data_IF_290935403490
#
_entry.id   IF_290935403490
#
_cell.length_a   1.000
_cell.length_b   1.000
_cell.length_c   1.000
_cell.angle_alpha   90.00
_cell.angle_beta   90.00
_cell.angle_gamma   90.00
#
_symmetry.space_group_name_H-M   'P 1'
#
loop_
_entity.id
_entity.type
_entity.pdbx_description
1 polymer ?
#
# COMPACT_ATOMS: atom_id res chain seq x y z
N UNK A 1 25.52 24.72 16.37
CA UNK A 1 24.57 25.79 15.87
C UNK A 1 24.88 26.88 15.56
N UNK A 2 24.51 27.66 14.62
CA UNK A 2 24.26 28.85 14.64
C UNK A 2 22.78 29.06 15.14
N UNK A 3 22.95 29.87 16.62
CA UNK A 3 21.17 30.11 17.41
C UNK A 3 20.43 30.72 16.81
N UNK A 4 20.74 31.51 15.62
CA UNK A 4 20.12 32.73 15.59
C UNK A 4 19.44 32.50 13.95
N UNK A 5 18.91 31.22 13.12
CA UNK A 5 17.33 31.40 12.37
C UNK A 5 17.04 30.38 12.20
N UNK A 6 15.14 30.18 12.03
CA UNK A 6 14.49 29.42 12.25
C UNK A 6 13.52 29.76 10.87
N UNK A 7 13.99 28.41 10.19
CA UNK A 7 13.08 28.52 8.65
C UNK A 7 11.95 27.51 9.00
N UNK A 8 10.44 27.89 8.37
CA UNK A 8 9.46 27.06 8.63
C UNK A 8 9.01 27.21 7.21
N UNK A 9 8.93 25.84 6.37
CA UNK A 9 8.05 25.48 5.16
C UNK A 9 6.79 25.59 5.19
N UNK A 10 5.66 25.96 4.43
CA UNK A 10 4.24 25.72 4.37
C UNK A 10 3.84 25.57 3.30
N UNK A 11 2.56 24.58 3.23
CA UNK A 11 1.99 24.32 2.18
C UNK A 11 0.84 25.09 1.88
N UNK A 12 0.66 25.89 0.82
CA UNK A 12 -0.76 26.12 0.49
C UNK A 12 -1.84 25.26 0.40
N UNK A 13 -3.39 25.86 1.49
CA UNK A 13 -4.16 24.86 1.38
C UNK A 13 -4.11 24.17 1.76
N UNK A 14 -3.18 22.92 2.43
CA UNK A 14 -2.83 21.48 2.33
C UNK A 14 -2.14 21.12 3.13
N UNK A 15 -3.04 21.47 4.91
CA UNK A 15 -2.09 20.86 6.32
C UNK A 15 -2.10 19.69 5.96
N UNK A 16 -2.45 18.54 5.45
CA UNK A 16 -2.25 17.13 5.55
C UNK A 16 -1.09 17.42 4.07
N UNK A 17 -0.37 18.09 3.54
CA UNK A 17 0.81 18.04 2.58
C UNK A 17 1.06 16.70 1.67
N UNK A 18 -0.44 16.76 1.27
CA UNK A 18 -0.65 15.66 0.25
C UNK A 18 -1.14 15.66 -1.11
N UNK A 19 -0.31 15.63 -2.14
CA UNK A 19 -0.19 15.94 -3.85
C UNK A 19 -0.48 15.06 -4.17
N UNK A 20 -1.01 15.11 -5.27
CA UNK A 20 -1.72 14.47 -6.89
C UNK A 20 -0.38 14.72 -8.00
N UNK A 21 -0.13 13.46 -8.71
CA UNK A 21 0.87 14.01 -10.15
C UNK A 21 0.33 14.78 -10.75
N UNK A 22 0.83 16.11 -11.56
CA UNK A 22 0.68 16.79 -12.62
C UNK A 22 -0.29 18.19 -11.59
N UNK A 23 -0.46 18.04 -10.22
CA UNK A 23 -0.68 19.60 -8.87
C UNK A 23 0.36 20.39 -8.90
N UNK A 24 0.41 21.49 -8.92
CA UNK A 24 0.80 22.68 -8.19
C UNK A 24 1.25 22.64 -7.24
N UNK A 25 2.37 21.92 -6.16
CA UNK A 25 2.96 22.64 -5.14
C UNK A 25 3.35 24.03 -5.19
N UNK A 26 2.62 24.28 -3.96
CA UNK A 26 2.82 26.30 -4.13
C UNK A 26 3.20 26.32 -2.49
N UNK A 27 3.72 27.33 -1.78
CA UNK A 27 3.92 27.28 -0.71
C UNK A 27 4.36 28.96 0.04
N UNK A 28 5.21 28.87 1.09
CA UNK A 28 6.11 29.77 1.43
C UNK A 28 7.14 29.35 2.00
N UNK A 29 8.64 29.65 2.35
CA UNK A 29 9.46 29.66 3.04
C UNK A 29 9.35 30.71 3.83
N UNK A 30 9.12 30.81 5.67
CA UNK A 30 9.34 31.92 6.21
C UNK A 30 10.51 31.66 6.94
N UNK A 31 11.73 32.63 6.67
CA UNK A 31 13.15 32.80 7.58
C UNK A 31 13.25 33.33 8.16
N UNK A 32 13.10 33.69 9.76
CA UNK A 32 13.26 34.17 10.85
C UNK A 32 14.72 34.11 11.17
N UNK A 33 14.92 35.10 11.13
CA UNK A 33 16.58 35.86 11.19
C UNK A 33 16.90 36.78 12.83
N UNK A 34 17.98 36.42 13.97
CA UNK A 34 17.77 37.04 14.75
C UNK A 34 18.81 38.22 15.01
N UNK A 35 19.74 37.35 14.47
CA UNK A 35 21.59 38.34 13.73
C UNK A 35 21.66 38.39 12.42
N UNK A 36 22.03 39.39 11.90
CA UNK A 36 22.82 39.91 10.54
C UNK A 36 23.79 38.71 10.08
N UNK A 37 23.19 37.68 8.96
CA UNK A 37 23.90 36.47 8.80
C UNK A 37 24.35 36.71 7.20
N UNK A 38 25.51 36.52 7.11
CA UNK A 38 26.03 36.24 5.29
C UNK A 38 26.11 35.18 4.67
N UNK A 39 24.94 35.63 3.26
CA UNK A 39 24.96 34.74 2.45
C UNK A 39 25.49 34.70 0.91
N UNK A 40 25.71 33.95 0.20
CA UNK A 40 25.57 34.30 -1.55
C UNK A 40 23.80 33.35 -1.83
N UNK A 41 23.55 32.79 -1.61
CA UNK A 41 21.95 33.16 -1.91
C UNK A 41 21.04 31.95 -1.12
N UNK A 42 19.98 32.21 -1.59
CA UNK A 42 18.92 30.96 -0.60
C UNK A 42 18.12 30.33 -2.01
N UNK A 43 18.57 29.13 -1.74
CA UNK A 43 17.94 28.57 -3.02
C UNK A 43 16.51 27.06 -2.06
N UNK A 44 15.70 27.14 -2.86
CA UNK A 44 14.70 26.07 -2.32
C UNK A 44 14.53 25.06 -3.83
N UNK A 45 14.61 23.56 -3.43
CA UNK A 45 14.69 22.18 -4.10
C UNK A 45 13.60 21.29 -3.55
N UNK A 46 13.17 21.07 -4.70
CA UNK A 46 11.95 19.72 -5.19
C UNK A 46 12.52 18.79 -5.24
N UNK A 47 13.04 17.26 -4.70
CA UNK A 47 13.25 16.78 -5.03
C UNK A 47 12.14 15.37 -4.90
N UNK A 48 12.25 14.37 -5.58
CA UNK A 48 11.03 13.31 -5.45
C UNK A 48 12.10 12.03 -6.10
N UNK A 49 12.12 11.08 -5.45
CA UNK A 49 12.94 9.90 -5.89
C UNK A 49 12.60 8.50 -4.77
N UNK A 50 12.60 7.48 -5.49
CA UNK A 50 12.71 6.13 -5.14
C UNK A 50 14.37 5.85 -5.29
N UNK A 51 14.46 5.03 -3.60
CA UNK A 51 16.05 4.37 -3.56
C UNK A 51 15.83 3.10 -2.53
N UNK A 52 16.38 1.88 -3.10
CA UNK A 52 16.36 0.82 -1.96
C UNK A 52 18.20 0.24 -1.85
N UNK A 53 18.05 -0.02 -0.68
CA UNK A 53 19.57 -0.36 -0.39
C UNK A 53 19.75 -1.71 0.85
N UNK A 54 20.18 -2.04 0.21
CA UNK A 54 20.41 -3.42 1.34
C UNK A 54 21.75 -3.98 1.27
N UNK A 55 22.15 -4.88 2.05
CA UNK A 55 23.35 -5.96 1.83
C UNK A 55 22.72 -7.13 2.64
N UNK A 56 24.15 -8.07 1.52
CA UNK A 56 23.52 -9.51 2.41
C UNK A 56 25.45 -10.43 2.20
N UNK A 57 25.20 -10.75 3.77
CA UNK A 57 26.51 -11.36 3.90
C UNK A 57 26.35 -12.92 3.65
N UNK A 58 27.56 -13.61 2.68
CA UNK A 58 27.91 -15.23 2.69
C UNK A 58 29.03 -15.30 3.17
N UNK A 59 29.33 -16.82 3.83
CA UNK A 59 30.39 -17.46 4.45
C UNK A 59 30.82 -17.42 6.30
N UNK A 60 31.77 -17.46 6.35
CA UNK A 60 32.00 -17.45 7.91
C UNK A 60 33.58 -17.37 8.08
N UNK A 61 34.01 -16.45 8.85
CA UNK A 61 35.15 -16.19 9.53
C UNK A 61 35.81 -15.17 8.38
N UNK A 62 37.15 -15.71 8.28
CA UNK A 62 38.06 -15.21 6.72
C UNK A 62 37.05 -14.96 5.46
N UNK A 63 35.87 -15.87 5.28
CA UNK A 63 35.42 -16.17 4.14
C UNK A 63 34.11 -15.34 4.06
N UNK A 64 33.98 -14.69 5.25
CA UNK A 64 32.84 -13.60 5.32
C UNK A 64 33.29 -12.43 3.64
N UNK A 65 32.12 -12.38 2.91
CA UNK A 65 32.38 -11.68 1.47
C UNK A 65 30.50 -10.87 2.15
N UNK A 66 30.70 -9.61 2.64
CA UNK A 66 29.46 -8.87 1.96
C UNK A 66 28.77 -7.99 0.61
N UNK A 67 27.95 -8.03 0.22
CA UNK A 67 27.74 -7.20 -0.90
C UNK A 67 26.66 -6.53 -1.10
N UNK A 68 26.55 -5.37 -0.81
CA UNK A 68 25.57 -4.05 -0.82
C UNK A 68 25.20 -4.17 -2.45
N UNK A 69 23.70 -4.06 -2.00
CA UNK A 69 22.43 -4.29 -3.32
C UNK A 69 21.91 -2.48 -3.43
N UNK A 70 22.47 -1.79 -4.40
CA UNK A 70 21.66 -0.58 -4.53
C UNK A 70 21.10 -0.41 -5.90
N UNK A 71 19.26 0.33 -5.56
CA UNK A 71 19.26 0.78 -6.59
C UNK A 71 18.22 2.50 -6.45
N UNK A 72 18.65 3.34 -7.98
CA UNK A 72 17.96 4.51 -7.69
C UNK A 72 17.02 4.69 -8.82
N UNK A 73 15.92 5.71 -8.39
CA UNK A 73 15.26 6.10 -9.56
C UNK A 73 14.50 7.97 -9.49
N UNK A 74 15.48 8.59 -9.91
CA UNK A 74 14.67 10.12 -9.88
C UNK A 74 13.56 10.45 -10.57
N UNK A 75 12.64 11.27 -10.00
CA UNK A 75 10.90 11.07 -10.61
C UNK A 75 11.12 13.17 -10.68
N UNK A 76 11.68 13.75 -10.07
CA UNK A 76 12.17 15.62 -9.67
C UNK A 76 12.95 15.87 -9.43
N UNK A 77 13.61 16.74 -9.81
CA UNK A 77 15.04 17.57 -8.83
C UNK A 77 14.42 19.06 -9.49
N UNK A 78 14.21 20.01 -8.78
CA UNK A 78 13.94 20.93 -9.25
C UNK A 78 14.83 21.83 -8.00
N UNK A 79 15.66 22.91 -8.63
CA UNK A 79 16.08 24.11 -7.84
C UNK A 79 15.72 25.65 -8.32
N UNK A 80 14.97 26.03 -7.71
CA UNK A 80 15.10 27.84 -7.81
C UNK A 80 15.66 28.48 -6.51
N UNK A 81 16.21 29.44 -6.95
CA UNK A 81 16.85 30.55 -6.42
C UNK A 81 15.90 31.82 -6.09
N UNK A 82 15.52 31.54 -4.55
CA UNK A 82 14.54 32.67 -3.78
C UNK A 82 15.43 34.24 -3.56
N UNK A 83 16.28 33.83 -3.43
CA UNK A 83 17.41 35.49 -2.87
C UNK A 83 18.62 35.00 -3.34
N UNK A 84 19.61 35.64 -4.78
CA UNK A 84 20.73 35.76 -4.68
C UNK A 84 21.23 34.38 -5.64
N UNK A 85 22.42 34.06 -5.74
CA UNK A 85 23.00 32.72 -6.36
C UNK A 85 24.27 31.74 -5.50
N UNK A 86 24.56 30.85 -5.54
CA UNK A 86 25.70 30.29 -5.52
C UNK A 86 27.07 30.58 -5.74
N UNK A 87 26.65 31.20 -7.18
CA UNK A 87 28.02 32.18 -7.91
C UNK A 87 28.01 33.03 -7.30
N UNK A 88 26.75 34.14 -7.05
CA UNK A 88 26.99 35.35 -6.48
C UNK A 88 27.57 35.91 -5.75
N UNK A 89 27.80 37.44 -5.81
CA UNK A 89 28.56 37.88 -4.50
C UNK A 89 27.63 37.85 -3.27
N UNK A 90 28.78 37.43 -2.26
CA UNK A 90 27.91 37.74 -0.66
C UNK A 90 27.31 38.96 -0.29
N UNK A 91 25.98 38.57 0.18
CA UNK A 91 25.10 39.33 1.10
C UNK A 91 24.67 39.65 2.22
N UNK A 92 24.10 40.67 2.83
CA UNK A 92 24.14 40.11 4.39
C UNK A 92 22.38 39.85 4.23
N UNK A 93 21.36 39.16 4.77
CA UNK A 93 20.56 39.16 5.13
C UNK A 93 20.32 39.62 6.50
N UNK A 94 19.04 40.92 6.34
CA UNK A 94 18.87 41.40 7.83
C UNK A 94 18.22 41.12 9.16
N UNK A 95 18.55 41.02 10.58
CA UNK A 95 17.45 40.78 11.62
C UNK A 95 16.27 40.96 11.01
N UNK A 96 15.19 40.12 11.51
CA UNK A 96 13.91 40.15 11.24
C UNK A 96 12.85 38.60 10.58
N UNK A 97 11.57 38.89 9.71
CA UNK A 97 11.46 37.80 8.93
C UNK A 97 11.25 37.69 7.75
N UNK A 98 11.55 36.83 7.00
CA UNK A 98 11.80 37.13 5.25
C UNK A 98 10.71 35.99 4.86
N UNK A 99 10.04 36.05 4.22
CA UNK A 99 9.04 35.52 3.28
C UNK A 99 9.54 35.05 2.08
N UNK A 100 9.43 34.30 1.46
CA UNK A 100 9.92 33.67 -0.11
C UNK A 100 8.78 32.84 -0.65
N UNK A 101 7.86 33.41 -1.61
CA UNK A 101 7.07 32.24 -2.46
C UNK A 101 7.32 31.53 -3.18
N UNK A 102 6.36 29.80 -3.40
CA UNK A 102 7.55 28.98 -4.13
C UNK A 102 6.11 28.51 -5.05
N UNK A 103 6.12 27.65 -6.19
CA UNK A 103 5.67 27.28 -6.36
C UNK A 103 5.92 26.20 -7.71
N UNK A 104 5.33 24.81 -8.14
CA UNK A 104 6.31 23.82 -9.06
C UNK A 104 5.36 22.94 -9.56
N UNK A 105 5.08 22.76 -10.67
CA UNK A 105 3.97 21.90 -11.20
C UNK A 105 4.42 20.59 -10.74
N UNK A 106 3.84 19.60 -10.33
CA UNK A 106 4.92 18.59 -10.09
C UNK A 106 4.22 17.05 -11.29
N UNK A 107 5.38 16.63 -11.87
CA UNK A 107 5.29 15.89 -13.12
C UNK A 107 3.82 14.68 -12.87
N UNK A 108 3.51 14.48 -14.04
CA UNK A 108 2.29 13.39 -14.14
C UNK A 108 2.54 11.90 -13.82
N UNK A 109 4.08 11.79 -13.76
CA UNK A 109 4.62 10.30 -13.89
C UNK A 109 4.66 10.00 -12.43
N UNK A 110 4.61 10.71 -11.18
CA UNK A 110 5.25 10.53 -10.12
C UNK A 110 4.19 9.24 -9.83
N UNK A 111 5.41 8.27 -8.82
CA UNK A 111 4.41 7.21 -8.12
C UNK A 111 4.00 7.32 -6.84
N UNK A 112 3.35 7.06 -5.95
CA UNK A 112 3.17 7.31 -4.79
C UNK A 112 3.99 7.01 -3.88
N UNK A 113 4.05 7.80 -2.99
CA UNK A 113 4.93 7.92 -1.07
C UNK A 113 4.60 6.63 -1.22
N UNK A 114 6.23 6.13 0.12
CA UNK A 114 6.33 4.39 0.20
C UNK A 114 7.46 5.09 1.25
N UNK A 115 7.20 4.37 2.53
CA UNK A 115 8.43 3.92 3.58
C UNK A 115 8.59 2.79 3.88
N UNK A 116 9.41 2.15 3.61
CA UNK A 116 9.94 0.24 4.12
C UNK A 116 11.50 -0.22 4.30
N UNK A 117 11.35 -0.52 4.69
CA UNK A 117 12.71 -1.41 5.67
C UNK A 117 14.00 -1.26 4.57
N UNK A 118 13.91 -1.12 3.42
CA UNK A 118 15.00 -1.25 2.62
C UNK A 118 14.83 -0.36 1.38
N UNK A 119 14.21 0.74 1.71
CA UNK A 119 13.93 1.93 0.58
C UNK A 119 12.64 2.61 0.82
N UNK A 120 12.79 3.28 -0.46
CA UNK A 120 11.30 4.35 -0.07
C UNK A 120 11.43 4.99 -1.63
N UNK A 121 10.43 5.32 -1.78
CA UNK A 121 9.45 6.88 -2.84
C UNK A 121 9.57 7.89 -1.53
N UNK A 122 10.18 8.81 -1.89
CA UNK A 122 9.92 10.05 -1.33
C UNK A 122 10.69 11.32 -1.61
N UNK A 123 9.25 12.76 -1.12
CA UNK A 123 9.22 13.57 -1.99
C UNK A 123 9.48 15.13 -1.03
N UNK A 124 10.53 15.66 -1.07
CA UNK A 124 10.96 16.65 -0.07
C UNK A 124 10.71 17.68 -0.51
N UNK A 125 10.68 19.23 -0.05
CA UNK A 125 10.70 20.52 -0.50
C UNK A 125 12.40 20.42 0.95
N UNK A 126 12.85 21.49 -0.01
CA UNK A 126 14.34 21.70 1.08
C UNK A 126 14.79 22.95 0.38
N UNK A 127 14.85 24.17 1.87
CA UNK A 127 15.64 25.00 1.78
C UNK A 127 17.34 24.82 1.74
N UNK A 128 17.92 25.85 1.08
CA UNK A 128 19.20 25.62 1.77
C UNK A 128 20.15 27.05 1.47
N UNK A 129 20.64 27.75 2.79
CA UNK A 129 21.44 28.49 2.82
C UNK A 129 22.59 29.14 2.65
N UNK A 130 23.04 29.39 0.99
CA UNK A 130 24.13 28.91 0.73
C UNK A 130 25.63 30.23 1.53
N UNK A 131 25.97 29.38 2.16
CA UNK A 131 27.14 30.51 2.93
C UNK A 131 28.56 29.92 2.30
N UNK A 132 29.31 31.84 2.45
CA UNK A 132 30.70 31.50 2.27
C UNK A 132 31.41 30.71 3.51
N UNK A 133 32.28 29.82 3.21
CA UNK A 133 33.49 29.03 4.26
C UNK A 133 32.73 28.71 4.84
N UNK A 134 31.36 28.30 5.46
CA UNK A 134 30.66 27.59 6.08
C UNK A 134 29.50 26.84 5.66
N UNK A 135 29.52 25.60 6.60
CA UNK A 135 28.59 24.51 5.48
C UNK A 135 27.23 25.22 5.75
N UNK A 136 26.25 24.98 4.58
CA UNK A 136 24.86 25.63 4.76
C UNK A 136 23.80 25.08 5.62
N UNK A 137 23.10 25.73 5.73
CA UNK A 137 22.00 25.54 6.64
C UNK A 137 21.25 24.74 5.59
N UNK A 138 20.07 23.82 5.99
CA UNK A 138 19.18 23.04 5.40
C UNK A 138 18.20 22.78 6.03
N UNK A 139 16.73 23.10 5.85
CA UNK A 139 15.52 22.70 5.79
C UNK A 139 14.87 22.06 5.52
N UNK A 140 14.24 21.11 5.56
CA UNK A 140 13.37 20.11 5.20
C UNK A 140 12.25 20.07 5.19
N UNK A 141 11.02 19.56 4.95
CA UNK A 141 10.01 19.16 4.82
C UNK A 141 9.51 17.98 3.92
N UNK A 142 9.02 16.77 4.22
CA UNK A 142 8.85 15.57 3.46
C UNK A 142 6.91 16.28 2.86
N UNK A 143 6.25 15.83 1.86
CA UNK A 143 5.40 15.51 1.35
C UNK A 143 5.21 14.15 0.67
N UNK A 144 3.49 13.92 0.92
CA UNK A 144 3.12 12.79 -0.07
C UNK A 144 2.36 12.92 -1.49
N UNK A 145 2.83 11.84 -2.33
CA UNK A 145 2.56 12.24 -3.32
C UNK A 145 1.60 10.63 -3.53
N UNK A 146 0.12 10.99 -3.85
CA UNK A 146 -0.29 9.94 -3.87
C UNK A 146 -0.90 9.73 -5.34
N UNK A 147 -0.72 8.69 -6.29
CA UNK A 147 -1.09 8.44 -7.65
C UNK A 147 -2.35 7.86 -7.30
N UNK A 148 -3.41 8.38 -8.30
CA UNK A 148 -4.58 7.89 -8.31
C UNK A 148 -4.81 6.08 -9.17
N UNK A 149 -5.13 5.26 -8.23
CA UNK A 149 -5.79 3.87 -8.96
C UNK A 149 -6.80 3.89 -8.84
N UNK A 150 -7.90 3.60 -9.97
CA UNK A 150 -9.00 3.58 -10.40
C UNK A 150 -9.42 2.23 -11.07
N UNK A 151 -9.92 1.46 -9.60
CA UNK A 151 -10.35 0.26 -10.33
C UNK A 151 -11.40 -0.58 -11.08
N UNK A 152 -12.70 0.87 -11.54
CA UNK A 152 -12.98 0.52 -12.61
C UNK A 152 -12.13 0.77 -14.32
N UNK A 153 -11.23 1.02 -14.25
CA UNK A 153 -10.28 0.96 -15.61
C UNK A 153 -10.00 -0.79 -15.50
N UNK A 154 -9.88 -1.32 -14.46
CA UNK A 154 -9.99 -2.95 -14.76
C UNK A 154 -11.04 -3.57 -14.44
N UNK A 155 -12.10 -3.31 -14.07
CA UNK A 155 -13.38 -3.64 -13.68
C UNK A 155 -14.19 -4.87 -14.02
N UNK A 156 -13.68 -5.33 -15.57
CA UNK A 156 -13.96 -6.83 -16.08
C UNK A 156 -13.16 -7.57 -15.16
N UNK A 157 -11.96 -7.59 -14.87
CA UNK A 157 -10.51 -8.50 -14.20
C UNK A 157 -11.44 -8.52 -12.53
N UNK A 158 -11.15 -7.69 -11.65
CA UNK A 158 -11.46 -7.12 -10.74
C UNK A 158 -12.49 -7.23 -10.17
N UNK A 159 -14.07 -7.68 -10.51
CA UNK A 159 -14.99 -7.26 -10.09
C UNK A 159 -15.98 -9.15 -10.15
N UNK A 160 -14.58 -10.14 -10.54
CA UNK A 160 -14.94 -11.19 -10.39
C UNK A 160 -14.84 -12.00 -9.38
N UNK A 161 -15.95 -13.04 -8.64
CA UNK A 161 -15.24 -13.78 -7.50
C UNK A 161 -14.34 -14.82 -8.12
N UNK A 162 -12.66 -14.53 -7.07
CA UNK A 162 -11.69 -15.07 -6.99
C UNK A 162 -11.97 -16.24 -6.00
N UNK A 163 -12.03 -17.87 -6.34
CA UNK A 163 -11.88 -18.82 -5.66
C UNK A 163 -10.90 -19.96 -6.10
N UNK A 164 -9.60 -20.09 -4.96
CA UNK A 164 -8.75 -21.11 -5.15
C UNK A 164 -8.99 -22.10 -4.26
N UNK A 165 -8.40 -23.35 -4.46
CA UNK A 165 -8.36 -24.86 -3.61
C UNK A 165 -7.38 -25.52 -3.45
N UNK A 166 -7.24 -25.83 -2.20
CA UNK A 166 -5.88 -26.75 -1.90
C UNK A 166 -5.97 -28.17 -1.20
N UNK A 167 -5.75 -28.89 -1.86
CA UNK A 167 -5.50 -30.35 -1.23
C UNK A 167 -4.33 -31.00 -0.83
N UNK A 168 -4.67 -31.14 0.96
CA UNK A 168 -3.33 -31.81 1.81
C UNK A 168 -3.19 -33.08 1.82
N UNK A 169 -2.29 -33.74 1.67
CA UNK A 169 -2.25 -34.74 2.16
C UNK A 169 -0.84 -35.20 3.21
N UNK A 170 -1.45 -36.05 4.53
CA UNK A 170 -0.55 -36.48 5.44
C UNK A 170 0.15 -37.61 5.23
N UNK A 171 1.07 -37.61 5.73
CA UNK A 171 2.04 -39.00 5.85
C UNK A 171 2.57 -39.47 4.43
N UNK A 172 3.05 -40.77 4.41
CA UNK A 172 3.71 -41.23 3.08
C UNK A 172 3.56 -42.54 2.80
N UNK A 173 3.33 -43.29 2.14
CA UNK A 173 2.99 -45.02 1.94
C UNK A 173 1.88 -45.13 2.71
N UNK A 174 1.88 -46.59 2.79
CA UNK A 174 0.89 -46.91 3.59
C UNK A 174 0.05 -46.80 4.56
N UNK A 175 0.87 -45.26 5.61
CA UNK A 175 0.20 -44.39 6.54
C UNK A 175 -0.52 -43.13 5.70
N UNK A 176 -1.11 -43.10 4.61
CA UNK A 176 -1.21 -42.00 4.01
C UNK A 176 -3.03 -42.53 4.47
N UNK A 177 -3.35 -41.25 4.96
CA UNK A 177 -4.85 -40.57 5.45
C UNK A 177 -5.33 -39.86 4.07
N UNK A 178 -6.70 -40.22 4.09
CA UNK A 178 -7.26 -39.20 2.99
C UNK A 178 -7.26 -37.68 3.23
N UNK A 179 -7.13 -36.77 2.32
CA UNK A 179 -6.56 -35.73 2.48
C UNK A 179 -7.16 -34.40 3.15
N UNK A 180 -6.90 -33.34 3.34
CA UNK A 180 -7.39 -32.18 3.88
C UNK A 180 -7.73 -31.67 2.45
N UNK A 181 -8.85 -30.70 2.53
CA UNK A 181 -9.43 -30.12 1.61
C UNK A 181 -9.64 -28.58 1.85
N UNK A 182 -9.24 -27.80 1.19
CA UNK A 182 -9.61 -26.06 1.70
C UNK A 182 -9.71 -25.39 0.23
N UNK A 183 -10.92 -24.87 0.26
CA UNK A 183 -11.30 -23.67 -0.50
C UNK A 183 -11.40 -22.52 0.32
N UNK A 184 -10.46 -21.30 -0.37
CA UNK A 184 -10.78 -20.02 0.11
C UNK A 184 -11.35 -18.84 -1.25
N UNK A 185 -12.19 -18.06 -1.02
CA UNK A 185 -13.12 -16.88 -2.24
C UNK A 185 -12.57 -16.06 -1.65
N UNK A 186 -12.78 -14.74 -2.62
CA UNK A 186 -13.09 -13.58 -2.36
C UNK A 186 -14.10 -12.74 -3.11
N UNK A 187 -14.90 -11.93 -2.76
CA UNK A 187 -15.99 -11.91 -3.58
C UNK A 187 -15.59 -10.79 -5.06
N UNK A 188 -14.38 -10.07 -4.68
CA UNK A 188 -13.74 -9.03 -5.98
C UNK A 188 -12.52 -9.15 -5.54
N UNK A 189 -11.26 -8.66 -7.12
CA UNK A 189 -10.23 -8.90 -6.79
C UNK A 189 -9.75 -7.40 -6.62
N UNK A 190 -10.39 -6.49 -6.74
CA UNK A 190 -10.04 -4.83 -6.42
C UNK A 190 -10.73 -4.01 -4.82
N UNK A 191 -10.21 -3.63 -4.47
CA UNK A 191 -10.71 -2.97 -2.96
C UNK A 191 -9.89 -1.71 -2.92
N UNK A 192 -10.39 -0.85 -1.89
CA UNK A 192 -9.88 0.08 -1.46
C UNK A 192 -9.99 0.75 0.40
N UNK A 193 -8.48 1.18 0.87
CA UNK A 193 -8.46 1.45 1.86
C UNK A 193 -10.01 1.87 2.84
N UNK A 194 -10.32 1.44 4.01
CA UNK A 194 -11.61 1.12 4.32
C UNK A 194 -12.92 0.58 4.11
N UNK A 195 -12.60 -0.35 3.22
CA UNK A 195 -13.33 -1.54 2.85
C UNK A 195 -13.16 -3.14 3.85
N UNK A 196 -13.94 -3.33 4.01
CA UNK A 196 -13.75 -5.12 4.39
C UNK A 196 -13.94 -6.14 3.53
N UNK A 197 -12.86 -6.68 3.35
CA UNK A 197 -12.57 -7.96 2.12
C UNK A 197 -13.32 -9.10 2.83
N UNK A 198 -14.40 -10.03 2.70
CA UNK A 198 -15.17 -10.84 2.86
C UNK A 198 -14.70 -12.17 2.37
N UNK A 199 -13.82 -13.12 3.43
CA UNK A 199 -13.20 -13.87 2.77
C UNK A 199 -14.04 -15.65 2.85
N UNK A 200 -14.32 -16.36 2.52
CA UNK A 200 -15.43 -17.43 2.59
C UNK A 200 -14.35 -18.26 2.60
N UNK A 201 -14.36 -19.38 3.42
CA UNK A 201 -13.31 -20.45 3.58
C UNK A 201 -14.38 -21.86 3.71
N UNK A 202 -14.07 -22.97 2.80
CA UNK A 202 -14.86 -24.27 2.91
C UNK A 202 -13.73 -24.64 3.40
N UNK A 203 -13.90 -26.18 4.43
CA UNK A 203 -12.82 -26.90 4.72
C UNK A 203 -13.80 -28.66 4.59
N UNK A 204 -12.83 -29.40 4.00
CA UNK A 204 -13.37 -30.59 4.45
C UNK A 204 -12.38 -31.72 4.81
N UNK A 205 -12.07 -32.36 6.24
CA UNK A 205 -10.76 -32.73 6.71
C UNK A 205 -11.25 -34.49 6.82
N UNK A 206 -11.13 -35.11 5.32
CA UNK A 206 -10.87 -36.23 5.77
C UNK A 206 -9.71 -37.06 6.72
N UNK A 207 -8.96 -36.10 6.45
CA UNK A 207 -7.48 -36.64 7.11
C UNK A 207 -7.45 -37.15 8.77
N UNK A 208 -6.49 -37.50 9.19
CA UNK A 208 -6.65 -38.17 11.11
C UNK A 208 -6.03 -36.69 11.38
N UNK A 209 -5.64 -35.47 10.82
CA UNK A 209 -4.90 -34.37 11.85
C UNK A 209 -6.12 -33.29 11.98
N UNK A 210 -6.31 -32.90 12.74
CA UNK A 210 -6.95 -31.57 13.22
C UNK A 210 -6.56 -30.26 12.99
N UNK A 211 -7.06 -29.41 11.92
CA UNK A 211 -6.65 -28.02 12.08
C UNK A 211 -7.54 -27.10 13.18
N UNK A 212 -6.57 -26.38 13.56
CA UNK A 212 -6.82 -25.88 14.95
C UNK A 212 -7.50 -24.92 14.70
N UNK A 213 -6.78 -23.96 14.15
CA UNK A 213 -6.98 -22.47 13.44
C UNK A 213 -7.10 -21.87 12.16
N UNK A 214 -8.10 -21.00 11.26
CA UNK A 214 -7.79 -20.62 10.15
C UNK A 214 -7.47 -19.36 10.75
N UNK A 215 -6.13 -19.09 10.27
CA UNK A 215 -5.74 -17.32 10.00
C UNK A 215 -5.78 -16.88 8.74
N UNK A 216 -6.66 -15.99 8.58
CA UNK A 216 -6.71 -14.81 7.39
C UNK A 216 -5.99 -13.84 7.50
N UNK A 217 -5.15 -13.46 6.75
CA UNK A 217 -4.10 -11.92 6.75
C UNK A 217 -4.33 -11.31 5.34
N UNK A 218 -4.41 -10.16 5.74
CA UNK A 218 -3.82 -8.98 4.49
C UNK A 218 -2.47 -9.08 4.60
N UNK A 219 -1.58 -9.50 3.37
CA UNK A 219 0.11 -9.42 3.33
C UNK A 219 -0.05 -8.03 2.36
N UNK A 220 1.44 -7.44 2.52
CA UNK A 220 1.73 -6.49 1.20
C UNK A 220 3.03 -6.30 1.45
N UNK A 221 3.14 -7.32 -0.45
CA UNK A 221 4.74 -7.52 -0.65
C UNK A 221 5.51 -6.53 -1.50
N UNK A 222 6.71 -5.89 -0.33
CA UNK A 222 7.20 -5.02 -1.20
C UNK A 222 8.59 -5.46 -1.64
N UNK A 223 8.41 -5.40 -3.44
CA UNK A 223 9.91 -5.98 -3.84
C UNK A 223 10.48 -5.15 -4.10
N UNK A 224 12.04 -4.85 -3.37
CA UNK A 224 12.58 -4.14 -3.82
C UNK A 224 13.94 -4.82 -4.81
N UNK A 225 14.53 -3.65 -5.85
CA UNK A 225 14.82 -4.56 -6.66
C UNK A 225 15.89 -3.78 -7.11
N UNK A 226 17.52 -3.99 -7.02
CA UNK A 226 18.51 -3.34 -7.26
C UNK A 226 18.75 -3.35 -8.52
N UNK A 227 19.48 -2.56 -8.73
CA UNK A 227 20.73 -1.93 -10.07
C UNK A 227 22.03 -2.52 -9.88
N UNK A 228 22.71 -2.30 -9.08
CA UNK A 228 23.60 -2.36 -8.33
C UNK A 228 24.46 -3.56 -7.40
N UNK A 229 25.33 -4.36 -7.44
CA UNK A 229 26.12 -4.29 -8.40
C UNK A 229 25.92 -5.52 -9.42
N UNK A 230 24.79 -5.99 -9.75
CA UNK A 230 23.49 -6.46 -10.51
C UNK A 230 21.62 -6.50 -10.18
N UNK A 231 21.03 -6.82 -11.00
CA UNK A 231 19.66 -6.73 -10.35
C UNK A 231 19.70 -7.77 -9.67
N UNK A 232 19.05 -7.43 -8.64
CA UNK A 232 18.34 -8.65 -7.57
C UNK A 232 17.41 -7.69 -6.81
N UNK A 233 16.29 -9.17 -6.68
CA UNK A 233 14.85 -8.64 -6.27
C UNK A 233 15.11 -9.61 -5.03
N UNK A 234 14.52 -8.17 -3.67
CA UNK A 234 14.25 -9.02 -2.60
C UNK A 234 12.72 -8.03 -2.20
N UNK A 235 11.87 -9.68 -2.00
CA UNK A 235 10.81 -9.48 -1.44
C UNK A 235 10.20 -9.63 0.13
N UNK A 236 9.43 -8.43 0.32
CA UNK A 236 9.50 -8.53 1.94
C UNK A 236 7.70 -8.54 2.27
N UNK A 237 7.65 -9.75 2.43
CA UNK A 237 6.01 -10.11 2.83
C UNK A 237 5.93 -9.29 4.13
N UNK A 238 5.08 -8.36 4.48
CA UNK A 238 4.23 -8.08 6.05
C UNK A 238 2.82 -8.34 6.01
N UNK A 239 2.45 -8.60 7.45
CA UNK A 239 1.12 -8.72 7.76
C UNK A 239 0.58 -7.10 7.87
N UNK A 240 -0.12 -7.13 7.22
CA UNK A 240 -0.69 -5.48 7.71
C UNK A 240 -2.14 -6.06 8.27
N UNK A 241 -2.77 -6.88 8.28
CA UNK A 241 -4.40 -7.39 8.94
C UNK A 241 -4.48 -8.56 9.22
N UNK A 242 -4.96 -9.17 10.51
CA UNK A 242 -4.98 -10.58 10.36
C UNK A 242 -6.70 -10.70 11.51
N UNK A 243 -7.11 -12.24 11.02
CA UNK A 243 -7.76 -12.39 11.66
C UNK A 243 -8.07 -13.58 11.84
N UNK A 244 -8.91 -14.50 12.99
CA UNK A 244 -8.58 -15.90 13.11
C UNK A 244 -10.30 -16.78 13.38
N UNK A 245 -10.32 -17.87 13.00
CA UNK A 245 -11.74 -18.55 13.32
C UNK A 245 -10.98 -19.81 13.83
N UNK A 246 -11.83 -20.31 14.39
CA UNK A 246 -11.77 -22.16 14.74
C UNK A 246 -11.40 -22.89 13.54
N UNK A 247 -11.03 -23.59 13.91
CA UNK A 247 -10.54 -25.37 12.34
C UNK A 247 -11.40 -26.06 12.59
N UNK A 248 -10.92 -26.85 11.80
CA UNK A 248 -11.84 -28.25 11.72
C UNK A 248 -11.15 -29.33 12.17
N UNK A 249 -11.96 -30.43 13.14
CA UNK A 249 -11.89 -31.70 13.54
C UNK A 249 -11.18 -32.66 12.13
N UNK A 250 -11.14 -33.62 12.81
CA UNK A 250 -10.54 -34.81 11.49
C UNK A 250 -12.21 -35.42 11.10
N UNK A 251 -12.23 -35.64 10.00
CA UNK A 251 -13.76 -36.06 9.44
C UNK A 251 -14.63 -35.27 9.38
N UNK A 252 -14.35 -33.68 9.94
CA UNK A 252 -15.24 -33.06 9.55
C UNK A 252 -15.51 -32.42 8.66
N UNK A 253 -16.45 -31.53 8.02
CA UNK A 253 -16.65 -30.32 6.77
C UNK A 253 -16.72 -29.20 7.82
N UNK A 254 -16.26 -27.29 7.41
CA UNK A 254 -17.04 -26.55 7.84
C UNK A 254 -16.65 -25.61 6.66
N UNK A 255 -18.22 -24.24 6.73
CA UNK A 255 -17.91 -23.00 6.05
C UNK A 255 -17.61 -22.20 7.01
N UNK A 256 -16.61 -21.35 6.76
CA UNK A 256 -16.63 -19.90 7.65
C UNK A 256 -16.64 -18.55 6.80
N UNK A 257 -16.61 -17.83 7.22
CA UNK A 257 -16.45 -16.42 7.04
C UNK A 257 -15.82 -15.36 7.90
N UNK A 258 -14.77 -14.72 7.07
CA UNK A 258 -13.69 -13.87 7.90
C UNK A 258 -13.69 -12.81 7.31
N UNK A 259 -14.09 -11.21 7.95
CA UNK A 259 -13.82 -10.14 7.95
C UNK A 259 -12.42 -9.38 8.21
N UNK A 260 -11.78 -9.04 7.10
CA UNK A 260 -10.77 -7.91 7.04
C UNK A 260 -10.90 -6.87 6.68
N UNK A 261 -10.51 -5.78 7.75
CA UNK A 261 -10.77 -4.60 7.62
C UNK A 261 -9.52 -4.02 7.17
N UNK A 262 -9.41 -2.81 5.78
CA UNK A 262 -8.22 -2.76 5.31
C UNK A 262 -7.81 -1.01 5.89
N UNK A 263 -6.48 -1.45 6.08
CA UNK A 263 -5.76 0.01 6.91
C UNK A 263 -5.76 0.82 6.06
N UNK A 264 -4.88 2.11 6.10
CA UNK A 264 -4.60 3.20 5.38
C UNK A 264 -3.24 2.82 4.92
N UNK A 265 -3.45 2.25 3.71
CA UNK A 265 -2.47 1.10 2.68
C UNK A 265 -2.13 1.48 1.81
N UNK A 266 -1.14 1.81 1.03
CA UNK A 266 -0.66 2.73 -0.45
C UNK A 266 -1.32 1.78 -1.06
N UNK A 267 -1.62 1.95 -2.51
CA UNK A 267 -2.24 1.45 -3.81
C UNK A 267 -1.15 0.42 -4.20
N UNK A 268 -1.57 -0.76 -5.29
CA UNK A 268 -0.97 -1.50 -5.57
C UNK A 268 -0.24 -0.24 -6.70
N UNK A 269 1.09 -1.22 -6.58
CA UNK A 269 2.15 -0.29 -7.48
C UNK A 269 3.42 -1.29 -8.19
N UNK A 270 3.41 -0.90 -9.55
CA UNK A 270 4.58 -0.80 -10.63
C UNK A 270 4.83 -0.23 -11.07
N UNK A 271 4.97 1.48 -11.34
CA UNK A 271 5.63 2.34 -11.92
C UNK A 271 7.17 3.01 -11.46
N UNK A 272 7.75 1.94 -10.40
CA UNK A 272 8.86 2.36 -10.13
C UNK A 272 10.01 0.99 -10.22
N UNK A 273 10.51 1.80 -11.06
CA UNK A 273 11.86 0.57 -11.58
C UNK A 273 12.33 -0.63 -10.47
N UNK A 274 12.51 0.12 -8.94
CA UNK A 274 13.45 -0.07 -8.76
C UNK A 274 12.65 -0.80 -6.67
N UNK A 275 11.47 -0.63 -7.12
CA UNK A 275 10.66 -0.75 -5.62
C UNK A 275 8.95 -0.97 -6.74
N UNK A 276 8.55 -1.64 -6.44
CA UNK A 276 6.85 -2.73 -6.42
C UNK A 276 6.74 -3.33 -5.24
N UNK A 277 4.81 -3.03 -5.53
CA UNK A 277 4.40 -3.10 -3.58
C UNK A 277 2.84 -3.84 -4.50
N UNK A 278 2.70 -4.94 -3.70
CA UNK A 278 1.03 -5.92 -4.15
C UNK A 278 1.09 -6.29 -2.94
N UNK A 279 -0.11 -6.77 -2.70
CA UNK A 279 -1.39 -7.60 -2.22
C UNK A 279 -1.98 -8.84 -2.50
N UNK A 280 -1.75 -9.57 -1.49
CA UNK A 280 -2.77 -11.24 -1.29
C UNK A 280 -3.31 -11.27 -0.38
N UNK A 281 -4.49 -11.90 0.08
CA UNK A 281 -5.23 -12.58 0.85
C UNK A 281 -4.53 -14.08 1.11
N UNK A 282 -3.96 -14.36 2.40
CA UNK A 282 -3.10 -15.49 2.87
C UNK A 282 -4.52 -16.10 3.83
N UNK A 283 -4.62 -17.22 3.56
CA UNK A 283 -5.31 -18.41 4.43
C UNK A 283 -4.74 -19.36 4.90
N UNK A 284 -4.08 -19.21 6.06
CA UNK A 284 -3.28 -20.29 6.61
C UNK A 284 -4.03 -21.35 7.50
N UNK A 285 -4.60 -22.26 7.73
CA UNK A 285 -4.91 -23.44 7.84
C UNK A 285 -3.56 -24.16 9.20
N UNK A 286 -4.00 -23.80 10.44
CA UNK A 286 -2.78 -23.98 11.12
C UNK A 286 -2.84 -25.34 12.14
N UNK A 287 -1.97 -26.26 11.60
CA UNK A 287 -2.02 -27.87 11.96
C UNK A 287 -0.79 -27.96 13.00
N UNK A 288 -1.07 -29.05 13.87
CA UNK A 288 0.03 -29.33 14.92
C UNK A 288 1.29 -30.00 14.68
N UNK A 289 2.25 -30.09 15.36
CA UNK A 289 3.30 -30.72 14.81
C UNK A 289 4.33 -29.94 13.98
N UNK A 290 5.57 -30.85 12.94
CA UNK A 290 6.21 -30.05 12.46
C UNK A 290 6.06 -30.03 10.92
N UNK A 291 4.39 -30.34 11.17
CA UNK A 291 3.96 -30.42 9.31
C UNK A 291 4.19 -28.48 9.10
N UNK A 292 4.23 -28.66 7.60
CA UNK A 292 4.10 -27.35 7.09
C UNK A 292 2.68 -27.09 6.86
N UNK A 293 2.61 -25.58 7.78
CA UNK A 293 0.61 -25.48 7.22
C UNK A 293 0.65 -24.86 5.83
N UNK A 294 -0.88 -25.99 5.41
CA UNK A 294 -1.81 -25.32 4.16
C UNK A 294 -1.73 -23.85 3.89
N UNK A 295 -1.29 -23.29 2.97
CA UNK A 295 -2.11 -21.66 2.79
C UNK A 295 -2.18 -21.42 1.32
N UNK A 296 -3.23 -21.45 1.22
CA UNK A 296 -4.08 -20.83 0.27
C UNK A 296 -3.52 -18.92 -0.22
N UNK A 297 -3.60 -18.35 -1.12
CA UNK A 297 -2.85 -16.64 -1.52
C UNK A 297 -3.95 -16.67 -2.56
N UNK A 298 -4.66 -15.69 -2.04
CA UNK A 298 -5.54 -14.93 -3.83
C UNK A 298 -4.82 -13.73 -3.24
N UNK A 299 -4.88 -13.07 -4.78
CA UNK A 299 -3.93 -11.74 -5.08
C UNK A 299 -5.31 -10.96 -5.30
N UNK A 300 -5.01 -9.85 -4.98
CA UNK A 300 -5.98 -8.63 -4.49
C UNK A 300 -4.85 -7.06 -4.81
N UNK A 301 -5.77 -6.23 -5.52
CA UNK A 301 -5.55 -5.01 -6.17
C UNK A 301 -5.98 -3.79 -5.07
N UNK A 302 -5.25 -3.09 -4.59
CA UNK A 302 -5.78 -2.09 -3.95
C UNK A 302 -5.48 -0.85 -4.60
N UNK A 303 -6.12 0.02 -4.98
CA UNK A 303 -6.61 0.86 -5.32
C UNK A 303 -7.34 3.04 -4.77
N UNK A 304 -7.56 3.59 -5.32
CA UNK A 304 -7.57 4.96 -4.77
C UNK A 304 -9.12 4.84 -4.92
N UNK A 305 -9.82 4.44 -5.70
CA UNK A 305 -11.19 4.68 -6.36
C UNK A 305 -11.83 3.24 -6.37
N UNK A 306 -12.84 2.70 -5.81
CA UNK A 306 -12.93 1.70 -5.27
C UNK A 306 -14.30 1.53 -6.76
N UNK A 307 -14.35 -0.05 -7.34
CA UNK A 307 -15.42 -0.57 -8.09
C UNK A 307 -16.75 -0.12 -7.75
N UNK A 308 -17.50 0.68 -8.54
CA UNK A 308 -18.80 1.68 -8.64
C UNK A 308 -19.86 0.32 -7.94
N UNK A 309 -19.62 -0.93 -8.53
CA UNK A 309 -21.23 -1.76 -8.26
C UNK A 309 -20.59 -2.37 -6.80
N UNK A 310 -19.32 -2.45 -6.27
CA UNK A 310 -19.26 -2.85 -4.90
C UNK A 310 -18.36 -1.44 -3.62
N UNK A 311 -18.96 -0.41 -4.02
CA UNK A 311 -18.38 0.50 -3.36
C UNK A 311 -19.02 0.90 -1.85
N UNK A 312 -20.51 0.20 -2.27
CA UNK A 312 -20.88 0.42 -0.37
C UNK A 312 -21.05 -0.89 0.00
N UNK A 313 -20.93 -2.08 0.66
CA UNK A 313 -21.17 -2.71 1.39
C UNK A 313 -22.86 -2.93 1.44
N UNK A 314 -23.18 -3.87 0.33
CA UNK A 314 -24.92 -3.75 0.64
C UNK A 314 -25.17 -4.79 1.73
N UNK A 315 -25.32 -4.48 3.40
CA UNK A 315 -26.06 -5.38 3.99
C UNK A 315 -27.75 -5.66 3.82
N UNK A 316 -27.59 -6.39 2.78
CA UNK A 316 -28.87 -7.13 1.73
C UNK A 316 -29.34 -8.30 2.67
N UNK A 317 -30.17 -8.99 3.31
CA UNK A 317 -30.62 -9.76 4.08
C UNK A 317 -30.17 -10.78 3.91
N UNK A 318 -29.39 -11.48 4.59
CA UNK A 318 -29.40 -13.21 4.68
C UNK A 318 -31.02 -13.81 5.40
N UNK A 319 -31.63 -12.76 5.78
CA UNK A 319 -32.97 -13.42 5.97
C UNK A 319 -33.95 -13.79 5.22
N UNK A 320 -34.37 -15.12 4.90
CA UNK A 320 -35.74 -15.53 3.78
C UNK A 320 -35.27 -15.99 2.92
N UNK A 321 -34.67 -17.16 2.65
CA UNK A 321 -34.81 -17.98 1.52
C UNK A 321 -36.22 -18.47 1.64
N UNK A 322 -37.25 -18.14 1.21
CA UNK A 322 -38.79 -18.13 1.28
C UNK A 322 -38.37 -20.06 0.61
N UNK A 323 -38.90 -20.65 1.09
CA UNK A 323 -38.83 -21.67 -0.03
C UNK A 323 -40.26 -21.70 -0.49
N UNK A 324 -40.20 -22.13 -2.00
CA UNK A 324 -41.48 -21.78 -3.54
C UNK A 324 -42.13 -23.51 -2.49
N UNK A 325 -43.17 -23.17 -2.84
CA UNK A 325 -44.04 -24.03 -2.33
C UNK A 325 -44.36 -25.37 -3.72
N UNK A 326 -44.22 -26.35 -3.87
CA UNK A 326 -43.80 -27.21 -4.82
C UNK A 326 -45.59 -27.43 -5.75
N UNK A 327 -45.75 -27.57 -6.65
CA UNK A 327 -46.77 -27.67 -7.47
C UNK A 327 -46.97 -29.29 -7.48
N UNK A 328 -48.16 -30.11 -6.75
CA UNK A 328 -48.13 -31.50 -7.23
C UNK A 328 -48.95 -31.26 -8.19
N UNK A 329 -48.20 -31.88 -9.28
CA UNK A 329 -49.42 -32.59 -10.76
C UNK A 329 -48.82 -34.01 -11.38
N UNK A 330 -49.79 -35.07 -11.54
CA UNK A 330 -49.59 -36.41 -11.69
C UNK A 330 -48.41 -36.92 -12.52
N UNK A 331 -48.78 -38.35 -12.07
CA UNK A 331 -47.89 -39.55 -13.09
C UNK A 331 -47.46 -39.73 -14.38
N UNK A 332 -46.42 -39.71 -14.76
CA UNK A 332 -45.71 -40.66 -16.33
C UNK A 332 -45.66 -39.76 -17.56
N UNK A 333 -44.91 -39.08 -17.83
CA UNK A 333 -44.16 -40.40 -19.01
C UNK A 333 -42.64 -39.99 -19.37
N UNK A 334 -41.73 -40.51 -19.74
CA UNK A 334 -40.30 -40.63 -19.62
C UNK A 334 -39.66 -39.92 -21.34
N UNK A 335 -38.85 -39.14 -20.69
CA UNK A 335 -37.68 -38.78 -21.99
C UNK A 335 -36.49 -38.17 -21.17
N UNK A 336 -35.79 -38.19 -21.92
CA UNK A 336 -33.90 -37.94 -21.76
C UNK A 336 -33.72 -36.83 -20.90
N UNK A 337 -32.41 -36.43 -20.14
CA UNK A 337 -32.05 -35.20 -19.98
C UNK A 337 -31.49 -33.97 -20.90
N UNK A 338 -31.90 -32.63 -21.16
CA UNK A 338 -31.86 -31.66 -21.97
C UNK A 338 -30.87 -30.96 -20.73
N UNK A 339 -29.72 -30.49 -20.86
CA UNK A 339 -29.12 -29.41 -20.55
C UNK A 339 -29.62 -27.96 -20.28
N UNK A 340 -30.14 -27.49 -19.16
CA UNK A 340 -30.49 -25.82 -19.35
C UNK A 340 -29.55 -25.17 -19.98
N UNK A 341 -30.35 -24.18 -20.71
CA UNK A 341 -30.17 -23.26 -21.45
C UNK A 341 -28.75 -22.21 -20.85
N UNK A 342 -27.72 -21.48 -21.18
CA UNK A 342 -27.47 -20.07 -20.56
C UNK A 342 -28.17 -19.51 -20.29
N UNK A 343 -28.22 -18.68 -18.71
CA UNK A 343 -29.17 -17.55 -18.71
C UNK A 343 -28.42 -16.28 -19.27
N UNK A 344 -29.22 -15.68 -19.67
CA UNK A 344 -29.08 -14.10 -20.59
C UNK A 344 -28.02 -13.13 -19.68
N UNK A 345 -27.23 -12.47 -20.41
CA UNK A 345 -25.79 -11.75 -19.82
C UNK A 345 -26.50 -10.84 -19.41
N UNK A 346 -28.04 -10.17 -19.14
CA UNK A 346 -28.90 -9.07 -18.94
C UNK A 346 -28.91 -9.24 -17.38
N UNK A 347 -29.36 -10.48 -16.90
CA UNK A 347 -29.70 -11.04 -15.23
C UNK A 347 -28.29 -10.82 -14.70
N UNK A 348 -27.14 -10.82 -14.34
CA UNK A 348 -26.07 -10.95 -13.87
C UNK A 348 -25.75 -9.64 -13.19
N UNK A 349 -26.43 -8.15 -13.75
CA UNK A 349 -26.20 -7.13 -13.09
C UNK A 349 -26.34 -6.61 -12.01
N UNK A 350 -25.50 -6.39 -10.94
CA UNK A 350 -25.96 -5.87 -9.37
C UNK A 350 -26.99 -4.92 -9.36
N UNK A 351 -28.06 -4.98 -8.29
CA UNK A 351 -29.29 -3.84 -8.38
C UNK A 351 -28.86 -2.95 -7.66
N UNK A 352 -28.00 -1.77 -8.10
CA UNK A 352 -27.76 -0.77 -7.47
C UNK A 352 -26.15 -0.14 -7.69
N UNK A 353 -25.62 0.34 -9.62
CA UNK A 353 -24.11 0.69 -9.03
C UNK A 353 -24.49 2.51 -8.39
N UNK A 354 -23.78 2.35 -7.18
CA UNK A 354 -23.60 3.95 -6.68
C UNK A 354 -22.66 4.73 -7.53
N UNK A 355 -23.18 5.41 -7.84
CA UNK A 355 -22.21 6.51 -8.58
C UNK A 355 -20.91 7.24 -7.76
N UNK A 356 -19.87 6.40 -8.56
CA UNK A 356 -18.89 7.68 -7.65
C UNK A 356 -19.01 8.56 -6.81
N UNK A 357 -20.00 9.60 -7.34
CA UNK A 357 -20.08 11.16 -6.90
C UNK A 357 -20.94 10.96 -5.45
N UNK A 358 -21.38 9.70 -5.42
CA UNK A 358 -22.37 9.95 -4.08
C UNK A 358 -21.45 9.38 -2.45
N UNK A 359 -19.97 8.70 -3.11
CA UNK A 359 -19.31 8.10 -2.12
C UNK A 359 -18.37 9.33 -1.06
N UNK A 360 -18.82 9.26 0.14
CA UNK A 360 -17.94 10.62 1.21
C UNK A 360 -16.68 9.89 0.96
N UNK A 361 -16.20 11.77 1.11
CA UNK A 361 -14.88 12.35 0.43
C UNK A 361 -13.98 11.36 1.55
N UNK A 362 -12.74 10.72 0.59
CA UNK A 362 -11.86 9.91 1.72
C UNK A 362 -11.39 11.05 2.71
N UNK A 363 -10.58 10.26 3.85
CA UNK A 363 -9.81 10.96 4.99
C UNK A 363 -8.44 10.69 4.64
N UNK A 364 -7.07 11.46 4.73
CA UNK A 364 -6.39 11.20 5.07
C UNK A 364 -5.42 10.02 6.63
N UNK A 365 -4.57 9.25 6.30
CA UNK A 365 -4.20 8.80 7.06
C UNK A 365 -2.87 7.80 7.47
N UNK A 366 -2.17 8.42 8.64
CA UNK A 366 -0.71 7.56 8.32
C UNK A 366 -0.29 6.52 8.16
N UNK A 367 0.56 5.82 7.16
CA UNK A 367 0.14 4.52 6.41
C UNK A 367 0.83 3.68 8.06
N UNK A 368 -0.10 2.44 7.77
CA UNK A 368 -0.38 1.36 8.87
C UNK A 368 1.23 0.46 9.03
N UNK A 369 1.95 0.47 10.35
CA UNK A 369 2.65 -0.16 9.91
C UNK A 369 4.79 0.59 9.65
N UNK A 370 4.00 1.63 9.10
CA UNK A 370 5.54 2.32 8.69
C UNK A 370 6.20 2.90 10.17
N UNK A 371 7.37 3.18 10.14
CA UNK A 371 8.23 4.01 11.44
C UNK A 371 8.41 5.30 10.64
N UNK A 372 7.69 6.64 11.31
CA UNK A 372 8.76 7.96 10.96
C UNK A 372 10.03 7.97 10.15
N UNK A 373 10.27 7.88 9.12
CA UNK A 373 11.38 7.80 8.51
C UNK A 373 11.97 9.44 8.40
N UNK A 374 12.93 9.34 8.79
CA UNK A 374 14.53 10.29 9.10
C UNK A 374 14.70 10.73 7.56
N UNK A 375 14.24 12.41 6.82
CA UNK A 375 14.93 12.19 5.78
C UNK A 375 16.38 13.30 6.40
N UNK A 376 16.76 13.56 6.84
CA UNK A 376 18.03 13.89 6.41
C UNK A 376 18.89 13.19 6.09
N UNK A 377 19.60 13.84 5.03
CA UNK A 377 21.06 13.53 4.15
C UNK A 377 22.48 13.44 5.08
N UNK A 378 23.03 12.74 5.25
CA UNK A 378 24.67 12.42 5.31
C UNK A 378 25.27 14.09 5.09
N UNK A 379 25.17 14.54 6.46
CA UNK A 379 26.13 16.26 6.51
C UNK A 379 24.87 17.41 6.41
N UNK A 380 23.64 16.77 6.52
CA UNK A 380 22.42 17.79 6.71
C UNK A 380 22.81 18.30 8.48
N UNK A 381 22.69 19.36 8.72
CA UNK A 381 21.77 19.76 10.20
C UNK A 381 20.99 19.86 10.49
N UNK A 382 20.34 19.06 11.58
CA UNK A 382 19.17 18.83 12.40
C UNK A 382 18.64 20.14 12.78
N UNK A 383 17.45 20.35 11.90
CA UNK A 383 16.78 21.97 12.33
C UNK A 383 15.42 21.86 12.62
N UNK A 384 14.84 20.48 13.04
CA UNK A 384 13.73 20.28 13.83
C UNK A 384 12.68 19.45 13.69
N UNK A 385 12.56 19.12 12.70
CA UNK A 385 11.07 18.23 11.63
C UNK A 385 12.07 17.08 10.61
N UNK A 386 12.24 16.39 11.16
CA UNK A 386 13.09 15.64 10.01
C UNK A 386 12.32 14.10 9.69
N UNK A 387 10.91 13.95 10.41
CA UNK A 387 10.08 13.12 11.02
C UNK A 387 9.52 13.22 9.94
N UNK A 388 8.71 11.86 8.62
CA UNK A 388 7.64 12.21 7.52
C UNK A 388 7.26 10.43 7.43
N UNK A 389 5.70 10.55 7.68
CA UNK A 389 5.41 9.33 7.32
C UNK A 389 4.38 9.67 6.12
N UNK A 390 4.27 9.00 5.20
CA UNK A 390 3.57 9.37 4.22
C UNK A 390 1.78 9.03 4.74
N UNK A 391 0.94 9.36 4.39
CA UNK A 391 -0.45 9.77 4.29
C UNK A 391 -1.46 8.74 3.46
N UNK A 392 -2.32 7.80 3.53
CA UNK A 392 -3.12 7.44 2.21
C UNK A 392 -4.56 7.92 2.67
N UNK A 393 -5.16 7.79 1.62
CA UNK A 393 -6.50 7.67 1.32
C UNK A 393 -7.13 6.44 2.38
N UNK A 394 -8.46 6.88 2.89
CA UNK A 394 -9.58 5.97 4.13
C UNK A 394 -10.46 6.44 3.10
N UNK A 395 -11.55 5.96 3.09
CA UNK A 395 -12.57 5.60 3.13
C UNK A 395 -13.61 5.25 4.26
N UNK A 396 -14.87 6.21 4.39
CA UNK A 396 -15.55 5.96 5.72
C UNK A 396 -16.54 5.37 5.39
N UNK A 397 -17.07 4.07 5.13
CA UNK A 397 -18.56 3.50 4.48
C UNK A 397 -19.49 3.37 5.13
N UNK A 398 -19.20 3.95 7.05
CA UNK A 398 -19.98 3.79 7.99
C UNK A 398 -20.63 4.86 8.74
N UNK A 399 -20.18 6.10 8.12
CA UNK A 399 -20.90 7.80 8.45
C UNK A 399 -22.39 7.44 8.16
#
# INVERSE_FOLDING_TARGET
>A
MPDATECQIRFDNNPCGVYFPGQNLSGYVELRVLEVFKVKGVSLQIKGFAEVKWSESSGTGKSRRTVHYHGRQDYINTVTYLQGSPEGNPFDIAPGTHTYRFGCQLPHNLPTSFEGQFGHVRYTVRVVLHRPWKVDPTYKVGFTVLRHVNLNENALSLSTPCKLELQKVFCCGPCASDPLFISAQVPIGGYVPGQTIAVHIEASNRSKKRVNEFSTKLMKNVCYISQTPYSRVKLVPEVVAEVRCQGVAAGEQITRDQFLAIPALPSTSNQCQVLTLGYEVEVEAKIPGPNINPRIRIPITLGTVPLAAHAIPTMGNYEQLQAYPVPSIPERVVTEPSAPAPVPYDQLKPASTVPTDQLPPPTYEEAVGATPANILEDGEENTGSNNFTPQYMVYRFSE
#
